data_IF_923420209538
#
_entry.id   IF_923420209538
#
_cell.length_a   1.000
_cell.length_b   1.000
_cell.length_c   1.000
_cell.angle_alpha   90.00
_cell.angle_beta   90.00
_cell.angle_gamma   90.00
#
_symmetry.space_group_name_H-M   'P 1'
#
loop_
_entity.id
_entity.type
_entity.pdbx_description
1 polymer ?
#
# COMPACT_ATOMS: atom_id res chain seq x y z
N UNK A 1 -12.22 15.53 -7.85
CA UNK A 1 -10.56 15.84 -8.51
C UNK A 1 -10.44 14.84 -9.81
N UNK A 2 -10.86 13.79 -9.82
CA UNK A 2 -10.07 12.39 -10.57
C UNK A 2 -11.45 12.61 -11.56
N UNK A 3 -11.95 12.97 -11.59
CA UNK A 3 -13.08 13.65 -12.82
C UNK A 3 -12.14 14.61 -13.77
N UNK A 4 -11.25 15.93 -13.38
CA UNK A 4 -11.19 16.87 -14.00
C UNK A 4 -10.14 16.92 -14.35
N UNK A 5 -9.24 15.86 -14.76
CA UNK A 5 -8.28 15.21 -15.48
C UNK A 5 -6.63 15.51 -14.60
N UNK A 6 -5.35 15.00 -15.35
CA UNK A 6 -4.18 15.17 -14.45
C UNK A 6 -4.04 16.66 -13.86
N UNK A 7 -4.40 17.60 -14.98
CA UNK A 7 -3.88 18.65 -14.60
C UNK A 7 -4.27 19.80 -13.12
N UNK A 8 -5.60 19.24 -12.84
CA UNK A 8 -5.69 19.76 -11.64
C UNK A 8 -5.78 19.05 -10.43
N UNK A 9 -5.19 17.63 -11.16
CA UNK A 9 -4.67 16.58 -9.66
C UNK A 9 -3.58 16.83 -9.23
N UNK A 10 -2.58 17.23 -10.57
CA UNK A 10 -1.23 18.18 -9.78
C UNK A 10 -1.06 19.14 -9.51
N UNK A 11 -2.07 20.24 -9.47
CA UNK A 11 -1.82 21.17 -9.04
C UNK A 11 -2.02 21.17 -7.30
N UNK A 12 -3.43 20.47 -7.24
CA UNK A 12 -3.85 20.11 -6.15
C UNK A 12 -2.89 19.10 -5.05
N UNK A 13 -1.75 17.92 -5.86
CA UNK A 13 -0.96 17.81 -4.95
C UNK A 13 0.07 18.05 -4.66
N UNK A 14 0.52 18.91 -5.34
CA UNK A 14 1.43 19.94 -5.10
C UNK A 14 1.37 20.83 -3.86
N UNK A 15 0.17 21.05 -3.75
CA UNK A 15 -0.09 21.95 -2.23
C UNK A 15 -0.55 21.12 -1.03
N UNK A 16 -1.60 20.03 -1.21
CA UNK A 16 -2.22 19.01 -0.56
C UNK A 16 -1.51 18.48 0.73
N UNK A 17 0.07 18.72 0.70
CA UNK A 17 1.08 18.00 1.56
C UNK A 17 1.22 19.17 2.62
N UNK A 18 1.07 20.42 2.30
CA UNK A 18 1.74 21.07 3.03
C UNK A 18 0.90 21.65 5.01
N UNK A 19 -0.09 21.63 4.04
CA UNK A 19 -1.39 21.83 5.35
C UNK A 19 -1.40 20.62 5.93
N UNK A 20 -1.19 19.06 5.43
CA UNK A 20 -1.09 18.13 6.72
C UNK A 20 -0.02 18.00 7.08
N UNK A 21 1.02 18.32 6.58
CA UNK A 21 2.56 18.68 7.56
C UNK A 21 2.23 19.18 8.82
N UNK A 22 1.94 20.47 8.27
CA UNK A 22 1.37 21.85 9.61
C UNK A 22 0.80 21.15 10.66
N UNK A 23 -0.33 19.73 10.27
CA UNK A 23 -1.19 19.62 11.32
C UNK A 23 -0.33 18.72 12.06
N UNK A 24 0.53 17.75 11.51
CA UNK A 24 2.03 16.85 12.09
C UNK A 24 2.42 17.59 13.06
N UNK A 25 3.13 18.71 12.66
CA UNK A 25 3.90 19.45 13.52
C UNK A 25 2.96 19.67 14.98
N UNK A 26 1.71 20.10 14.68
CA UNK A 26 1.20 20.60 15.54
C UNK A 26 0.83 19.63 16.72
N UNK A 27 0.40 18.43 16.14
CA UNK A 27 0.02 17.03 17.20
C UNK A 27 1.11 16.80 17.68
N UNK A 28 2.85 16.86 17.23
CA UNK A 28 3.64 16.63 17.36
C UNK A 28 3.95 17.95 18.80
N UNK A 29 3.85 18.11 18.48
CA UNK A 29 4.04 20.00 19.39
C UNK A 29 3.26 19.35 20.83
N UNK A 30 1.88 19.17 20.58
CA UNK A 30 1.16 18.94 21.39
C UNK A 30 1.27 17.53 22.47
N UNK A 31 1.82 16.47 21.36
CA UNK A 31 1.83 14.87 21.85
C UNK A 31 3.47 14.53 22.27
N UNK A 32 4.24 15.19 22.07
CA UNK A 32 5.20 14.49 22.12
C UNK A 32 5.89 14.44 23.74
N UNK A 33 5.48 15.16 24.84
CA UNK A 33 5.70 15.20 25.95
C UNK A 33 4.75 13.68 26.97
N UNK A 34 3.91 12.85 25.52
CA UNK A 34 3.47 11.88 26.23
C UNK A 34 4.10 10.74 25.48
N UNK A 35 4.80 11.10 24.83
CA UNK A 35 5.99 10.13 24.19
C UNK A 35 6.85 9.63 25.09
N UNK A 36 6.79 7.81 25.14
CA UNK A 36 7.58 7.51 25.71
C UNK A 36 9.26 6.88 24.98
N UNK A 37 10.26 7.70 25.10
CA UNK A 37 11.30 7.26 24.07
C UNK A 37 12.26 6.08 24.68
N UNK A 38 11.86 5.57 25.54
CA UNK A 38 12.79 4.48 26.47
C UNK A 38 11.99 3.49 26.65
N UNK A 39 11.40 3.09 25.60
CA UNK A 39 10.08 2.03 25.76
C UNK A 39 10.92 0.95 25.25
N UNK A 40 11.18 -0.24 26.09
CA UNK A 40 12.17 -1.25 25.67
C UNK A 40 10.87 -2.43 24.99
N UNK A 41 11.04 -3.47 23.79
CA UNK A 41 10.95 -4.45 23.85
C UNK A 41 10.60 -5.72 24.73
N UNK A 42 9.26 -5.85 25.31
CA UNK A 42 9.53 -7.16 26.60
C UNK A 42 9.33 -8.42 26.12
N UNK A 43 10.16 -9.23 26.12
CA UNK A 43 9.73 -11.02 25.54
C UNK A 43 11.18 -11.40 25.45
N UNK A 44 10.92 -13.22 25.20
CA UNK A 44 12.23 -13.78 24.67
C UNK A 44 12.79 -12.73 23.46
N UNK A 45 14.29 -12.97 23.48
CA UNK A 45 14.95 -12.31 22.24
C UNK A 45 14.08 -13.30 20.88
N UNK A 46 13.57 -14.16 21.01
CA UNK A 46 12.93 -14.77 19.46
C UNK A 46 11.57 -14.15 18.83
N UNK A 47 10.79 -13.79 19.93
CA UNK A 47 9.63 -13.28 19.95
C UNK A 47 9.75 -11.75 19.51
N UNK A 48 10.67 -11.19 20.34
CA UNK A 48 10.86 -9.87 19.74
C UNK A 48 11.27 -9.73 18.36
N UNK A 49 12.38 -10.61 17.80
CA UNK A 49 12.94 -10.74 16.71
C UNK A 49 11.23 -11.27 15.53
N UNK A 50 11.06 -11.96 15.86
CA UNK A 50 9.22 -12.10 15.28
C UNK A 50 8.38 -10.96 15.14
N UNK A 51 8.31 -10.42 16.15
CA UNK A 51 7.28 -9.06 15.76
C UNK A 51 7.98 -7.88 15.16
N UNK A 52 9.79 -7.84 15.30
CA UNK A 52 10.63 -6.92 14.47
C UNK A 52 10.00 -7.19 13.39
N UNK A 53 10.36 -8.31 13.00
CA UNK A 53 10.07 -8.65 11.32
C UNK A 53 8.42 -8.59 10.91
N UNK A 54 7.80 -8.85 11.74
CA UNK A 54 6.04 -8.78 11.82
C UNK A 54 6.00 -7.07 11.01
N UNK A 55 5.92 -6.15 12.62
CA UNK A 55 6.47 -5.23 12.08
C UNK A 55 6.91 -4.13 10.82
N UNK A 56 8.10 -5.25 10.45
CA UNK A 56 8.46 -4.59 9.41
C UNK A 56 8.44 -4.91 8.23
N UNK A 57 7.25 -6.19 7.69
CA UNK A 57 6.70 -6.50 6.84
C UNK A 57 5.20 -5.85 6.84
N UNK A 58 4.64 -5.33 7.62
CA UNK A 58 3.41 -4.49 7.36
C UNK A 58 3.75 -3.08 7.25
N UNK A 59 5.05 -2.42 7.84
CA UNK A 59 5.80 -1.37 7.12
C UNK A 59 5.84 -1.17 5.52
N UNK A 60 6.37 -2.43 5.11
CA UNK A 60 6.48 -2.34 3.53
C UNK A 60 5.46 -2.60 3.01
N UNK A 61 4.35 -3.23 3.87
CA UNK A 61 3.37 -3.34 2.51
C UNK A 61 2.09 -2.44 2.06
N UNK A 62 2.38 -1.33 3.01
CA UNK A 62 1.77 -0.23 2.47
C UNK A 62 2.36 0.64 1.36
N UNK A 63 3.99 1.16 0.94
CA UNK A 63 4.58 1.58 -0.29
C UNK A 63 4.42 0.42 -1.04
N UNK A 64 4.38 -0.88 -0.80
CA UNK A 64 4.61 -1.95 -1.96
C UNK A 64 3.27 -1.74 -2.58
N UNK A 65 1.49 -1.57 -1.96
CA UNK A 65 0.41 -1.50 -2.40
C UNK A 65 0.51 0.20 -3.31
N UNK A 66 1.37 0.71 -3.75
CA UNK A 66 1.30 1.62 -4.62
C UNK A 66 2.32 1.75 -5.92
N UNK A 67 3.21 0.56 -5.83
CA UNK A 67 3.84 0.19 -7.36
C UNK A 67 2.97 -0.37 -8.08
N UNK A 68 1.59 -1.22 -8.06
CA UNK A 68 0.87 -1.31 -9.46
C UNK A 68 0.52 0.18 -10.20
N UNK A 69 -0.13 0.68 -9.16
CA UNK A 69 -0.78 2.68 -9.71
C UNK A 69 0.58 3.44 -10.51
N UNK A 70 1.90 2.67 -10.13
CA UNK A 70 3.41 3.85 -10.57
C UNK A 70 3.10 3.89 -12.01
N UNK A 71 2.24 2.84 -12.79
CA UNK A 71 2.39 3.37 -14.45
C UNK A 71 1.64 4.15 -14.88
N UNK A 72 1.18 4.14 -14.25
CA UNK A 72 -0.49 5.42 -14.62
C UNK A 72 -0.23 6.62 -14.32
N UNK A 73 0.84 6.87 -13.48
CA UNK A 73 1.38 8.30 -13.38
C UNK A 73 2.53 8.48 -13.94
N UNK A 74 3.72 7.83 -14.21
CA UNK A 74 4.75 7.87 -15.23
C UNK A 74 4.70 7.60 -16.22
N UNK A 75 4.12 7.29 -17.09
CA UNK A 75 3.38 7.74 -18.47
C UNK A 75 3.10 9.06 -18.65
N UNK A 76 2.95 9.83 -17.90
CA UNK A 76 2.96 11.22 -17.97
C UNK A 76 4.59 12.12 -17.67
N UNK A 77 5.40 11.34 -17.92
CA UNK A 77 6.79 11.90 -17.59
C UNK A 77 7.60 11.45 -19.06
N UNK A 78 8.33 13.17 -19.40
CA UNK A 78 8.80 13.14 -20.85
C UNK A 78 10.09 11.64 -21.06
N UNK A 79 9.56 11.24 -22.09
CA UNK A 79 11.26 10.01 -22.45
C UNK A 79 12.18 10.10 -21.77
N UNK A 80 13.04 11.99 -21.87
CA UNK A 80 14.42 12.17 -21.74
C UNK A 80 14.23 12.24 -19.90
N UNK A 81 13.34 12.15 -18.90
CA UNK A 81 13.68 12.15 -17.86
C UNK A 81 14.59 11.44 -17.06
N UNK A 82 15.25 11.51 -16.54
CA UNK A 82 16.75 10.27 -15.99
C UNK A 82 16.08 9.53 -15.13
N UNK A 83 16.15 7.95 -15.49
CA UNK A 83 15.66 7.24 -14.75
C UNK A 83 16.09 7.04 -13.12
N UNK A 84 17.71 7.22 -12.85
CA UNK A 84 17.82 7.43 -11.33
C UNK A 84 16.90 8.63 -10.62
N UNK A 85 17.03 9.70 -11.11
CA UNK A 85 16.16 11.05 -10.89
C UNK A 85 15.04 10.83 -10.59
N UNK A 86 14.02 10.09 -11.42
CA UNK A 86 12.66 9.05 -10.89
C UNK A 86 12.49 9.03 -9.70
N UNK A 87 13.44 7.41 -9.85
CA UNK A 87 13.44 6.22 -8.79
C UNK A 87 13.75 6.81 -7.05
N UNK A 88 15.00 8.15 -7.27
CA UNK A 88 15.50 8.72 -6.10
C UNK A 88 13.78 9.56 -5.89
N UNK A 89 13.71 10.68 -6.48
CA UNK A 89 12.50 11.38 -6.16
C UNK A 89 11.32 10.53 -5.70
N UNK A 90 11.12 9.46 -6.29
CA UNK A 90 10.34 8.76 -5.59
C UNK A 90 10.02 7.99 -4.36
N UNK A 91 11.37 7.15 -4.06
CA UNK A 91 11.34 6.83 -2.93
C UNK A 91 11.58 7.43 -1.89
N UNK A 92 12.16 8.82 -1.72
CA UNK A 92 12.40 9.71 -1.16
C UNK A 92 11.02 10.50 -0.26
N UNK A 93 10.73 10.52 -1.72
CA UNK A 93 9.04 11.26 -1.08
C UNK A 93 8.48 10.15 -0.55
N UNK A 94 7.94 9.00 -0.94
CA UNK A 94 7.38 7.81 0.07
C UNK A 94 8.21 7.48 1.11
N UNK A 95 9.32 7.45 1.14
CA UNK A 95 9.85 7.16 2.26
C UNK A 95 9.33 8.67 3.78
N UNK A 96 9.94 9.62 3.18
CA UNK A 96 9.37 10.97 4.33
C UNK A 96 7.49 10.78 4.46
N UNK A 97 6.95 10.67 3.60
CA UNK A 97 5.61 10.47 3.80
C UNK A 97 5.13 8.98 4.65
N UNK A 98 5.46 7.93 4.83
CA UNK A 98 5.89 7.26 5.25
C UNK A 98 6.01 7.27 6.86
N UNK A 99 7.32 7.22 6.75
CA UNK A 99 8.48 7.53 7.71
C UNK A 99 7.52 8.88 8.89
N UNK A 100 6.90 9.79 8.41
CA UNK A 100 6.73 10.80 9.72
C UNK A 100 5.49 10.47 10.20
N UNK A 101 4.35 9.53 9.41
CA UNK A 101 3.28 9.00 9.70
C UNK A 101 3.15 7.50 10.67
N UNK A 102 4.06 6.77 10.35
CA UNK A 102 4.69 5.52 11.34
C UNK A 102 4.98 6.23 12.53
N UNK A 103 5.83 6.80 12.55
CA UNK A 103 7.04 6.91 13.37
C UNK A 103 5.73 8.34 14.71
N UNK A 104 5.08 8.82 14.25
CA UNK A 104 3.55 9.47 14.77
C UNK A 104 3.13 8.59 15.58
N UNK A 105 2.62 7.57 14.35
CA UNK A 105 1.45 6.43 14.80
C UNK A 105 2.17 5.34 16.62
N UNK A 106 3.60 5.39 16.22
CA UNK A 106 4.38 4.21 17.12
C UNK A 106 4.28 5.63 18.19
N UNK A 107 4.68 6.54 18.29
CA UNK A 107 4.73 7.85 19.52
C UNK A 107 3.22 7.66 20.09
N UNK A 108 2.08 7.90 19.26
CA UNK A 108 1.06 7.88 20.50
C UNK A 108 0.49 6.48 21.05
N UNK A 109 1.02 5.32 20.02
CA UNK A 109 1.01 4.37 20.43
C UNK A 109 1.27 4.17 22.01
N UNK A 110 2.56 4.52 22.57
CA UNK A 110 3.75 4.40 23.26
C UNK A 110 2.69 5.42 24.43
N UNK A 111 2.09 6.58 23.73
CA UNK A 111 1.45 7.45 24.85
C UNK A 111 0.10 6.80 26.09
N UNK A 112 -0.84 5.68 25.28
CA UNK A 112 -1.17 4.97 25.62
C UNK A 112 -1.25 4.18 26.45
N UNK A 113 0.15 3.36 26.32
CA UNK A 113 0.54 2.86 27.70
C UNK A 113 0.87 3.34 29.69
N UNK A 114 1.64 4.69 29.08
CA UNK A 114 1.95 5.13 30.07
C UNK A 114 0.92 6.14 30.74
N UNK A 115 -0.33 6.64 29.91
CA UNK A 115 -0.81 7.63 30.86
C UNK A 115 -2.69 6.99 30.31
N UNK A 116 -3.05 6.85 31.78
CA UNK A 116 -3.98 6.62 32.35
C UNK A 116 -5.91 7.33 31.51
N UNK A 117 -4.73 8.67 31.27
CA UNK A 117 -6.07 9.66 30.31
C UNK A 117 -6.51 9.45 28.85
N UNK A 118 -5.40 8.94 28.12
CA UNK A 118 -5.27 8.52 26.83
C UNK A 118 -5.87 6.75 26.75
N UNK A 119 -5.71 6.18 27.96
CA UNK A 119 -5.94 5.04 27.87
C UNK A 119 -7.54 4.93 27.77
N UNK A 120 -7.95 6.16 28.65
CA UNK A 120 -9.75 6.01 28.82
C UNK A 120 -10.29 6.68 27.85
N UNK A 121 -9.62 7.61 26.89
CA UNK A 121 -9.99 7.76 25.62
C UNK A 121 -9.92 6.77 24.27
N UNK A 122 -9.19 5.71 24.09
CA UNK A 122 -8.37 4.94 23.42
C UNK A 122 -10.00 4.30 23.33
N UNK A 123 -10.69 3.78 22.33
CA UNK A 123 -11.61 2.77 22.21
C UNK A 123 -11.67 1.72 21.26
N UNK A 124 -10.18 1.67 20.91
CA UNK A 124 -9.59 0.47 20.15
C UNK A 124 -9.38 1.30 18.84
N UNK A 125 -9.68 2.65 18.15
CA UNK A 125 -9.91 2.90 17.07
C UNK A 125 -8.53 3.87 16.81
N UNK A 126 -7.54 4.38 15.75
CA UNK A 126 -6.60 5.36 15.45
C UNK A 126 -7.11 6.79 15.65
N UNK A 127 -8.64 6.83 15.66
CA UNK A 127 -9.07 8.46 15.37
C UNK A 127 -9.38 9.06 16.67
N UNK A 128 -9.65 8.16 17.90
CA UNK A 128 -9.94 8.40 18.96
C UNK A 128 -8.46 9.04 19.64
N UNK A 129 -7.24 8.12 19.28
CA UNK A 129 -5.84 8.77 19.69
C UNK A 129 -5.05 10.02 18.54
N UNK A 130 -5.68 9.98 17.72
CA UNK A 130 -5.53 11.14 16.87
C UNK A 130 -6.31 12.15 17.71
N UNK A 131 -7.33 12.69 17.68
CA UNK A 131 -7.96 13.71 19.04
C UNK A 131 -7.43 13.42 20.44
N UNK A 132 -7.00 12.83 21.04
CA UNK A 132 -6.64 12.66 22.40
C UNK A 132 -5.17 13.56 22.24
N UNK A 133 -4.29 13.03 21.05
CA UNK A 133 -2.96 13.77 20.37
C UNK A 133 -3.01 15.87 20.47
N UNK A 134 -4.56 16.22 20.01
CA UNK A 134 -4.76 17.24 20.04
C UNK A 134 -5.09 17.72 20.94
N UNK A 135 -5.67 17.22 22.14
CA UNK A 135 -6.86 17.64 22.91
C UNK A 135 -5.69 19.06 23.89
N UNK A 136 -4.18 19.02 23.80
CA UNK A 136 -4.14 19.95 24.76
C UNK A 136 -4.30 21.65 23.98
N UNK A 137 -4.76 21.37 22.41
CA UNK A 137 -4.42 22.57 21.75
C UNK A 137 -5.52 23.36 21.59
N UNK A 138 -6.73 22.86 22.27
CA UNK A 138 -7.86 23.16 22.27
C UNK A 138 -8.87 23.08 21.34
N UNK A 139 -9.31 24.47 20.73
CA UNK A 139 -10.26 24.42 19.58
C UNK A 139 -9.16 24.34 18.09
N UNK A 140 -8.07 24.56 18.20
CA UNK A 140 -7.20 24.79 17.31
C UNK A 140 -6.95 23.16 16.60
N UNK A 141 -6.53 22.56 17.92
CA UNK A 141 -6.83 21.18 17.95
C UNK A 141 -7.45 20.15 16.98
N UNK A 142 -8.77 20.59 17.24
CA UNK A 142 -9.89 20.64 16.43
C UNK A 142 -9.97 20.64 14.95
N UNK A 143 -9.57 22.15 15.06
CA UNK A 143 -9.57 22.65 13.42
C UNK A 143 -8.11 21.44 12.66
N UNK A 144 -7.14 21.14 13.23
CA UNK A 144 -6.05 20.54 12.86
C UNK A 144 -6.59 19.02 12.45
N UNK A 145 -7.45 18.16 13.39
CA UNK A 145 -7.76 16.75 13.34
C UNK A 145 -8.34 16.92 12.10
N UNK A 146 -9.86 17.82 11.91
CA UNK A 146 -10.85 18.25 10.51
C UNK A 146 -9.29 18.29 8.97
N UNK A 147 -8.49 18.92 9.12
CA UNK A 147 -7.67 19.06 7.92
C UNK A 147 -7.34 17.99 7.90
N UNK A 148 -6.85 17.21 8.91
CA UNK A 148 -6.06 15.83 8.75
C UNK A 148 -7.06 14.78 8.59
N UNK A 149 -8.36 14.48 8.84
CA UNK A 149 -9.41 13.78 7.91
C UNK A 149 -9.44 14.14 6.70
N UNK A 150 -9.15 15.62 6.23
CA UNK A 150 -9.45 15.95 4.66
C UNK A 150 -8.32 15.23 4.01
N UNK A 151 -7.11 14.83 4.77
CA UNK A 151 -6.03 14.37 3.73
C UNK A 151 -6.21 13.16 3.28
N UNK A 152 -7.33 12.41 3.79
CA UNK A 152 -7.83 11.06 3.03
C UNK A 152 -8.57 11.05 1.89
N UNK A 153 -8.65 12.61 1.71
CA UNK A 153 -9.35 13.27 0.08
C UNK A 153 -8.38 12.77 -0.89
N UNK A 154 -7.19 13.28 -0.53
CA UNK A 154 -5.35 13.21 -1.27
C UNK A 154 -5.27 12.15 -1.45
N UNK A 155 -5.22 11.30 -0.63
CA UNK A 155 -4.80 9.55 -0.73
C UNK A 155 -6.12 8.57 -1.30
N UNK A 156 -7.27 9.13 -1.47
CA UNK A 156 -7.93 8.38 -2.56
C UNK A 156 -8.15 8.86 -3.77
N UNK A 157 -7.66 10.41 -3.80
CA UNK A 157 -8.03 10.77 -5.01
C UNK A 157 -7.28 9.98 -6.39
N UNK A 158 -5.64 9.74 -6.11
CA UNK A 158 -5.13 8.48 -6.94
C UNK A 158 -5.96 7.48 -7.44
N UNK A 159 -6.25 6.88 -6.22
CA UNK A 159 -6.74 5.33 -6.16
C UNK A 159 -7.59 5.57 -7.36
N UNK A 160 -8.75 6.38 -7.20
CA UNK A 160 -9.70 6.36 -7.80
C UNK A 160 -9.59 6.81 -9.49
N UNK A 161 -8.77 8.07 -9.75
CA UNK A 161 -7.98 8.15 -11.23
C UNK A 161 -7.49 6.86 -11.52
N UNK A 162 -6.86 6.34 -10.85
CA UNK A 162 -6.16 4.72 -11.53
C UNK A 162 -7.03 3.58 -12.02
N UNK A 163 -8.45 3.27 -10.76
CA UNK A 163 -9.57 2.89 -11.33
C UNK A 163 -9.91 2.62 -12.38
N UNK A 164 -10.50 4.25 -12.82
CA UNK A 164 -10.99 4.19 -13.82
C UNK A 164 -9.90 4.27 -15.03
N UNK A 165 -9.28 4.56 -15.32
CA UNK A 165 -8.26 3.66 -16.23
C UNK A 165 -8.23 2.09 -16.26
N UNK A 166 -7.71 1.22 -15.03
CA UNK A 166 -8.24 -0.10 -14.79
C UNK A 166 -9.50 -0.25 -15.68
N UNK A 167 -10.30 0.47 -15.63
CA UNK A 167 -11.96 -0.29 -16.57
C UNK A 167 -11.77 0.12 -17.75
N UNK A 168 -11.39 0.87 -17.97
CA UNK A 168 -10.94 1.20 -19.14
C UNK A 168 -10.07 -0.07 -19.83
N UNK A 169 -8.80 -0.16 -19.40
CA UNK A 169 -7.81 -1.63 -19.88
C UNK A 169 -8.80 -2.74 -20.07
N UNK A 170 -10.00 -2.97 -19.35
CA UNK A 170 -10.29 -4.39 -19.23
C UNK A 170 -10.75 -4.64 -20.89
N UNK A 171 -10.88 -4.02 -21.80
CA UNK A 171 -11.08 -4.26 -23.49
C UNK A 171 -12.15 -2.96 -24.34
N UNK A 172 -11.63 -3.02 -25.49
CA UNK A 172 -12.23 -2.29 -26.33
C UNK A 172 -13.82 -1.99 -25.95
N UNK A 173 -14.76 -2.67 -25.48
CA UNK A 173 -15.90 -2.21 -25.31
C UNK A 173 -15.88 -1.04 -24.02
N UNK A 174 -15.37 -1.18 -22.72
CA UNK A 174 -15.28 0.00 -21.72
C UNK A 174 -14.48 0.86 -22.27
N UNK A 175 -13.34 0.69 -22.71
CA UNK A 175 -12.32 1.89 -23.19
C UNK A 175 -13.94 3.54 -23.90
N UNK A 176 -14.69 3.03 -24.67
CA UNK A 176 -15.72 3.67 -25.44
C UNK A 176 -16.57 4.50 -24.39
N UNK A 177 -16.73 4.18 -22.63
CA UNK A 177 -17.30 5.17 -22.09
C UNK A 177 -16.03 6.20 -20.98
N UNK A 178 -16.65 7.05 -21.32
CA UNK A 178 -16.34 8.13 -20.40
C UNK A 178 -15.76 7.77 -19.24
N UNK A 179 -14.52 8.23 -19.16
CA UNK A 179 -13.43 8.08 -17.40
C UNK A 179 -14.31 8.30 -16.53
N UNK A 180 -15.09 9.81 -16.58
CA UNK A 180 -15.79 10.67 -15.05
C UNK A 180 -17.71 9.54 -14.80
N UNK A 181 -17.46 8.58 -15.80
CA UNK A 181 -18.37 7.80 -15.60
C UNK A 181 -18.02 6.85 -14.61
N UNK A 182 -16.96 5.92 -14.71
CA UNK A 182 -16.05 5.31 -14.23
C UNK A 182 -15.91 5.67 -12.78
N UNK A 183 -15.05 6.96 -12.59
CA UNK A 183 -14.90 7.75 -11.35
C UNK A 183 -16.43 7.91 -10.00
N UNK A 184 -17.44 8.15 -11.02
CA UNK A 184 -18.44 8.59 -9.91
C UNK A 184 -18.69 7.53 -9.70
N UNK A 185 -19.23 6.02 -10.59
CA UNK A 185 -19.74 4.68 -10.49
C UNK A 185 -18.83 4.16 -9.05
N UNK A 186 -17.39 4.32 -9.17
CA UNK A 186 -16.23 3.72 -7.99
C UNK A 186 -16.67 4.26 -6.83
N UNK A 187 -16.24 5.73 -6.80
CA UNK A 187 -16.79 6.89 -5.71
C UNK A 187 -18.22 6.42 -4.89
N UNK A 188 -19.41 5.92 -5.64
CA UNK A 188 -20.77 5.22 -5.32
C UNK A 188 -20.37 4.31 -4.61
N UNK A 189 -19.81 3.24 -4.85
CA UNK A 189 -19.15 1.44 -4.45
C UNK A 189 -18.65 2.02 -3.56
N UNK A 190 -17.30 2.35 -3.30
CA UNK A 190 -16.27 2.34 -2.19
C UNK A 190 -17.31 3.07 -0.92
N UNK A 191 -17.88 4.50 -1.05
CA UNK A 191 -18.78 5.06 -0.41
C UNK A 191 -19.81 4.64 0.43
N UNK A 192 -20.43 3.41 -0.52
CA UNK A 192 -21.71 2.43 0.05
C UNK A 192 -20.83 1.59 0.97
N UNK A 193 -19.67 1.07 0.58
CA UNK A 193 -19.37 -0.32 1.36
C UNK A 193 -18.77 0.62 2.43
N UNK A 194 -17.96 1.96 2.68
CA UNK A 194 -17.51 2.53 3.69
C UNK A 194 -18.72 3.27 4.88
N UNK A 195 -19.56 3.37 4.51
CA UNK A 195 -21.08 3.79 4.76
C UNK A 195 -21.77 2.27 5.52
N UNK A 196 -21.65 1.00 4.53
CA UNK A 196 -22.27 -0.03 5.74
C UNK A 196 -21.13 -0.87 6.62
N UNK A 197 -19.54 -0.85 6.17
CA UNK A 197 -18.58 -1.10 7.23
C UNK A 197 -18.40 -0.31 7.87
N UNK A 198 -19.10 0.87 8.28
CA UNK A 198 -18.49 2.05 9.55
C UNK A 198 -18.38 1.32 10.57
N UNK A 199 -19.00 0.60 11.05
CA UNK A 199 -18.95 -0.09 12.60
C UNK A 199 -17.58 -1.01 12.42
N UNK A 200 -17.14 -1.50 11.57
CA UNK A 200 -16.21 -2.88 11.45
C UNK A 200 -15.06 -2.33 10.61
N UNK A 201 -15.09 -0.77 10.13
CA UNK A 201 -13.51 -0.51 8.95
C UNK A 201 -12.23 -0.50 9.83
N UNK A 202 -12.65 -0.82 11.40
CA UNK A 202 -10.94 -0.80 11.76
C UNK A 202 -10.76 -2.22 11.54
N UNK A 203 -11.40 -3.37 11.94
CA UNK A 203 -10.75 -4.46 11.76
C UNK A 203 -11.01 -5.00 10.64
N UNK A 204 -11.56 -4.25 9.19
CA UNK A 204 -11.98 -4.76 7.78
C UNK A 204 -10.48 -4.64 7.67
N UNK A 205 -9.70 -3.02 8.31
CA UNK A 205 -8.45 -2.52 7.59
C UNK A 205 -7.32 -3.42 8.32
N UNK A 206 -7.99 -3.69 9.05
CA UNK A 206 -6.18 -4.54 9.91
C UNK A 206 -6.58 -6.37 8.85
N UNK A 207 -7.51 -6.79 8.97
CA UNK A 207 -7.18 -7.57 7.84
C UNK A 207 -7.13 -7.95 6.65
N UNK A 208 -7.37 -7.18 5.90
CA UNK A 208 -7.26 -6.63 4.68
C UNK A 208 -6.01 -5.86 3.86
N UNK A 209 -5.34 -5.49 4.85
CA UNK A 209 -4.11 -4.59 4.44
C UNK A 209 -3.06 -5.42 4.20
N UNK A 210 -2.63 -6.56 5.17
CA UNK A 210 -2.01 -7.39 4.36
C UNK A 210 -1.64 -8.42 3.40
N UNK A 211 -2.97 -8.50 3.67
CA UNK A 211 -3.31 -9.50 1.95
C UNK A 211 -3.24 -8.54 1.17
N UNK A 212 -2.98 -7.49 1.21
CA UNK A 212 -3.02 -6.02 -0.37
C UNK A 212 -1.18 -6.79 -0.36
N UNK A 213 -0.73 -6.35 0.50
CA UNK A 213 0.89 -6.50 0.47
C UNK A 213 1.39 -7.99 -0.26
N UNK A 214 0.81 -9.09 0.81
CA UNK A 214 1.02 -10.16 -0.26
C UNK A 214 0.78 -10.75 -1.69
N UNK A 215 -0.25 -10.22 -2.39
CA UNK A 215 -0.65 -10.08 -4.00
C UNK A 215 0.46 -9.59 -4.64
N UNK A 216 0.50 -8.21 -4.08
CA UNK A 216 1.47 -7.27 -5.17
C UNK A 216 2.74 -7.55 -5.13
N UNK A 217 3.34 -8.38 -3.48
CA UNK A 217 4.68 -8.59 -3.59
C UNK A 217 5.00 -9.48 -4.64
N UNK A 218 3.75 -10.86 -5.07
CA UNK A 218 3.85 -11.62 -5.49
C UNK A 218 3.81 -10.99 -7.51
N UNK A 219 3.07 -10.51 -7.22
CA UNK A 219 2.94 -9.74 -8.89
C UNK A 219 4.44 -9.24 -9.45
N UNK A 220 4.69 -8.24 -8.17
CA UNK A 220 6.01 -7.45 -8.74
C UNK A 220 7.18 -8.25 -8.77
N UNK A 221 7.22 -9.11 -8.15
CA UNK A 221 8.11 -10.19 -8.12
C UNK A 221 8.60 -10.90 -9.52
N UNK A 222 6.96 -11.50 -10.21
CA UNK A 222 6.63 -11.74 -11.62
C UNK A 222 7.29 -10.68 -12.63
N UNK A 223 6.90 -9.87 -12.45
CA UNK A 223 6.86 -8.75 -13.48
C UNK A 223 8.57 -7.91 -13.38
N UNK A 224 9.11 -7.68 -12.22
CA UNK A 224 10.57 -7.77 -11.76
C UNK A 224 11.62 -8.65 -12.85
N UNK A 225 10.80 -10.19 -12.54
CA UNK A 225 11.65 -10.88 -13.30
C UNK A 225 11.35 -10.93 -14.63
N UNK A 226 10.26 -11.18 -14.74
CA UNK A 226 10.12 -10.75 -16.45
C UNK A 226 10.64 -9.36 -17.54
N UNK A 227 11.02 -8.69 -16.49
CA UNK A 227 11.77 -7.72 -17.29
C UNK A 227 12.93 -7.27 -17.12
N UNK A 228 13.51 -8.32 -15.73
CA UNK A 228 15.03 -8.32 -15.66
C UNK A 228 16.14 -9.83 -16.24
N UNK A 229 14.57 -10.65 -16.34
CA UNK A 229 15.41 -11.76 -16.95
C UNK A 229 15.10 -11.91 -18.13
N UNK A 230 13.48 -11.91 -18.71
CA UNK A 230 13.39 -12.39 -20.42
C UNK A 230 13.68 -10.70 -21.04
N UNK A 231 13.46 -9.73 -20.52
CA UNK A 231 13.25 -8.26 -21.28
C UNK A 231 14.19 -7.31 -20.85
N UNK A 232 14.95 -7.57 -20.32
CA UNK A 232 16.63 -6.61 -20.08
C UNK A 232 17.06 -5.81 -21.76
N UNK A 233 16.85 -6.46 -22.39
CA UNK A 233 18.04 -6.43 -23.53
C UNK A 233 16.66 -5.97 -24.61
N UNK A 234 15.98 -6.37 -24.56
CA UNK A 234 14.83 -6.34 -25.58
C UNK A 234 13.72 -4.50 -25.62
N UNK A 235 13.37 -4.31 -26.75
CA UNK A 235 12.37 -2.63 -26.73
C UNK A 235 11.09 -3.22 -26.80
N UNK A 236 10.13 -2.69 -25.85
CA UNK A 236 8.93 -3.04 -25.91
C UNK A 236 8.58 -2.41 -27.19
N UNK A 237 8.02 -2.97 -28.00
CA UNK A 237 6.55 -2.56 -29.51
C UNK A 237 5.51 -2.42 -28.79
N UNK A 238 5.17 -1.45 -28.94
CA UNK A 238 4.29 -0.60 -28.71
C UNK A 238 3.44 -0.37 -30.04
N UNK A 239 3.13 -1.02 -30.80
CA UNK A 239 2.64 -1.72 -32.30
C UNK A 239 1.59 -2.60 -31.53
N UNK A 240 2.06 -3.33 -30.91
CA UNK A 240 1.41 -4.87 -30.59
C UNK A 240 0.84 -5.23 -28.85
N UNK A 241 0.85 -3.73 -28.44
CA UNK A 241 0.15 -3.84 -27.24
C UNK A 241 -1.31 -4.22 -27.01
N UNK A 242 -2.00 -3.47 -27.71
CA UNK A 242 -3.78 -4.05 -28.21
C UNK A 242 -3.71 -5.68 -28.98
N UNK A 243 -2.78 -6.11 -29.10
CA UNK A 243 -2.91 -7.78 -29.88
C UNK A 243 -2.83 -8.98 -29.06
N UNK A 244 -4.11 -9.49 -28.49
CA UNK A 244 -4.11 -10.62 -27.54
C UNK A 244 -3.35 -11.52 -28.13
N UNK A 245 -3.17 -11.99 -29.68
CA UNK A 245 -2.79 -12.88 -29.95
C UNK A 245 -0.92 -12.77 -30.33
N UNK A 246 -0.48 -11.90 -29.78
CA UNK A 246 0.73 -11.67 -29.90
C UNK A 246 1.39 -11.46 -28.93
N UNK A 247 0.90 -11.18 -28.00
CA UNK A 247 1.11 -10.76 -26.01
C UNK A 247 1.29 -12.62 -25.75
N UNK A 248 2.24 -13.19 -24.53
CA UNK A 248 2.30 -14.22 -23.80
C UNK A 248 1.24 -14.42 -23.46
N UNK A 249 0.89 -15.48 -23.72
CA UNK A 249 -0.56 -16.25 -22.67
C UNK A 249 -0.50 -16.04 -21.53
N UNK A 250 -0.03 -16.05 -20.64
CA UNK A 250 0.09 -15.22 -19.20
C UNK A 250 0.21 -16.80 -18.25
N UNK A 251 0.06 -17.83 -19.08
CA UNK A 251 -0.29 -19.12 -17.94
C UNK A 251 1.24 -19.10 -16.75
N UNK A 252 2.42 -19.16 -17.48
CA UNK A 252 3.50 -19.05 -16.62
C UNK A 252 3.38 -18.37 -15.25
N UNK A 253 2.97 -16.54 -15.30
CA UNK A 253 2.49 -15.61 -14.58
C UNK A 253 1.35 -16.39 -13.85
N UNK A 254 0.23 -16.54 -14.26
CA UNK A 254 -0.85 -17.19 -13.25
C UNK A 254 -0.77 -18.64 -12.59
N UNK A 255 0.13 -19.41 -12.84
CA UNK A 255 0.47 -20.48 -12.19
C UNK A 255 1.81 -19.63 -11.56
N UNK A 256 2.16 -19.19 -11.31
CA UNK A 256 3.40 -18.51 -10.49
C UNK A 256 2.87 -17.61 -9.39
N UNK A 257 1.56 -17.15 -9.71
CA UNK A 257 0.66 -16.24 -8.69
C UNK A 257 0.19 -17.53 -7.64
N UNK A 258 -0.30 -18.22 -8.24
CA UNK A 258 -1.11 -19.38 -7.31
C UNK A 258 -0.10 -19.54 -6.30
N UNK A 259 1.41 -19.88 -6.94
CA UNK A 259 2.01 -20.84 -6.26
C UNK A 259 2.74 -19.40 -5.42
N UNK A 260 2.65 -18.63 -5.69
CA UNK A 260 3.15 -17.22 -5.02
C UNK A 260 1.94 -17.43 -3.75
N UNK A 261 0.99 -17.58 -3.74
CA UNK A 261 0.09 -17.38 -3.19
C UNK A 261 -0.31 -18.57 -2.02
N UNK A 262 -0.07 -19.92 -2.24
CA UNK A 262 0.29 -21.07 -1.33
C UNK A 262 1.51 -20.38 -0.47
N UNK A 263 2.56 -20.16 -1.21
CA UNK A 263 3.79 -19.49 0.06
C UNK A 263 3.19 -18.28 1.09
N UNK A 264 2.93 -17.33 0.87
CA UNK A 264 2.13 -16.45 1.52
C UNK A 264 1.02 -17.28 2.64
N UNK A 265 0.32 -17.85 2.45
CA UNK A 265 -0.64 -18.71 3.06
C UNK A 265 0.36 -19.33 3.58
N UNK A 266 1.43 -20.28 3.72
CA UNK A 266 2.06 -21.03 4.61
C UNK A 266 2.51 -20.22 5.71
N UNK A 267 3.13 -19.01 5.15
CA UNK A 267 3.30 -17.91 6.08
C UNK A 267 3.15 -16.79 6.72
N UNK A 268 1.55 -16.90 6.97
CA UNK A 268 1.29 -15.60 6.94
C UNK A 268 0.79 -15.56 8.57
N UNK A 269 0.80 -14.60 9.59
CA UNK A 269 0.34 -14.75 10.93
C UNK A 269 -0.55 -13.43 10.36
N UNK A 270 -2.07 -14.16 10.51
CA UNK A 270 -3.50 -12.88 10.78
C UNK A 270 -4.16 -12.92 11.80
N UNK A 271 -5.06 -12.12 12.40
CA UNK A 271 -6.14 -12.62 13.21
C UNK A 271 -6.73 -13.90 12.91
N UNK A 272 -6.84 -13.59 11.42
CA UNK A 272 -8.17 -14.84 11.11
C UNK A 272 -7.77 -16.09 10.49
N UNK A 273 -5.90 -16.41 10.27
CA UNK A 273 -5.81 -17.44 10.00
C UNK A 273 -3.85 -17.56 10.33
N UNK A 274 -3.36 -18.23 10.77
CA UNK A 274 -2.00 -18.37 11.28
C UNK A 274 -1.45 -19.39 10.39
N UNK A 275 -0.21 -18.77 9.33
CA UNK A 275 -0.15 -20.21 8.54
C UNK A 275 0.70 -21.27 9.21
N UNK A 276 1.13 -22.79 8.79
CA UNK A 276 1.56 -23.64 9.79
C UNK A 276 3.38 -23.46 9.92
N UNK A 277 3.89 -22.44 9.04
CA UNK A 277 5.14 -22.00 9.22
C UNK A 277 5.07 -20.64 10.48
N UNK A 278 4.52 -19.68 10.19
CA UNK A 278 4.25 -19.14 11.36
C UNK A 278 4.09 -19.29 13.12
N UNK A 279 3.35 -20.28 12.82
CA UNK A 279 3.03 -21.60 14.11
C UNK A 279 4.39 -22.33 14.98
N UNK A 280 5.49 -22.36 13.95
CA UNK A 280 6.42 -22.60 14.66
C UNK A 280 7.78 -21.93 14.78
N UNK A 281 7.08 -20.52 14.80
CA UNK A 281 7.71 -19.54 14.95
C UNK A 281 7.44 -18.75 16.55
N UNK A 282 8.41 -18.98 17.56
CA UNK A 282 8.15 -18.78 18.96
C UNK A 282 7.43 -17.10 18.96
N UNK A 283 6.29 -17.11 19.31
CA UNK A 283 5.37 -15.46 18.85
C UNK A 283 4.86 -15.35 18.04
N UNK A 284 4.98 -15.49 17.10
CA UNK A 284 4.28 -15.35 16.00
C UNK A 284 4.78 -14.07 14.82
N UNK A 285 5.00 -14.92 13.49
CA UNK A 285 6.14 -13.33 12.95
C UNK A 285 5.30 -13.72 11.16
N UNK A 286 4.84 -12.79 11.12
CA UNK A 286 3.96 -13.00 9.51
C UNK A 286 5.01 -12.78 8.72
N UNK A 287 5.26 -14.49 7.93
CA UNK A 287 6.19 -14.18 6.85
C UNK A 287 5.86 -14.27 5.31
N UNK A 288 4.05 -14.26 5.24
CA UNK A 288 3.42 -13.89 3.93
C UNK A 288 4.16 -13.43 2.64
N UNK A 289 4.57 -12.10 3.18
CA UNK A 289 5.29 -11.58 2.54
C UNK A 289 6.24 -11.73 1.71
N UNK A 290 7.32 -12.24 2.87
CA UNK A 290 8.85 -12.98 2.13
C UNK A 290 8.43 -14.15 1.45
N UNK A 291 7.83 -15.10 2.26
CA UNK A 291 7.27 -16.39 1.44
C UNK A 291 6.70 -16.34 0.42
N UNK A 292 5.89 -15.60 0.08
CA UNK A 292 4.68 -14.98 -1.50
C UNK A 292 5.88 -14.95 -2.01
N UNK A 293 6.72 -13.34 -2.00
CA UNK A 293 7.56 -13.26 -3.05
C UNK A 293 8.76 -14.18 -3.20
N UNK A 294 9.37 -15.03 -2.01
CA UNK A 294 10.51 -16.16 -2.22
C UNK A 294 9.42 -17.96 -3.56
N UNK A 295 8.67 -18.38 -2.72
CA UNK A 295 8.35 -19.12 -3.91
C UNK A 295 7.82 -18.62 -5.36
N UNK A 296 7.21 -17.58 -5.91
CA UNK A 296 7.01 -16.73 -6.96
C UNK A 296 8.36 -16.75 -8.04
N UNK A 297 9.42 -16.33 -7.17
CA UNK A 297 10.45 -16.35 -7.58
C UNK A 297 11.54 -17.54 -7.93
N UNK A 298 11.13 -18.73 -7.38
CA UNK A 298 11.56 -20.04 -7.83
C UNK A 298 10.62 -20.76 -8.94
N UNK A 299 9.28 -20.09 -8.97
CA UNK A 299 8.61 -20.57 -9.71
C UNK A 299 8.48 -19.80 -10.95
N UNK A 300 8.91 -18.68 -11.29
CA UNK A 300 8.15 -17.98 -12.07
C UNK A 300 9.57 -18.46 -13.78
N UNK A 301 10.64 -18.45 -13.06
CA UNK A 301 11.42 -18.47 -14.25
C UNK A 301 11.31 -19.75 -14.82
N UNK A 302 11.23 -21.13 -14.04
CA UNK A 302 11.13 -22.31 -14.95
C UNK A 302 9.95 -22.12 -15.53
N UNK A 303 8.76 -22.15 -15.32
CA UNK A 303 7.33 -21.53 -15.78
C UNK A 303 7.35 -21.04 -17.06
N UNK A 304 8.28 -20.04 -16.98
CA UNK A 304 8.50 -18.55 -17.94
C UNK A 304 9.05 -19.75 -19.04
N UNK A 305 10.52 -20.22 -18.88
CA UNK A 305 11.11 -20.89 -20.12
C UNK A 305 10.28 -22.08 -20.81
N UNK A 306 9.58 -22.49 -20.05
CA UNK A 306 8.85 -23.77 -20.61
C UNK A 306 8.10 -22.96 -21.21
N UNK A 307 7.20 -21.63 -21.19
CA UNK A 307 5.83 -21.06 -22.31
C UNK A 307 6.48 -20.50 -23.52
N UNK A 308 7.96 -19.91 -23.29
CA UNK A 308 8.44 -19.71 -24.23
C UNK A 308 8.69 -21.35 -24.95
N UNK A 309 9.56 -21.87 -24.48
CA UNK A 309 9.83 -22.98 -25.28
C UNK A 309 8.74 -23.68 -26.26
N UNK A 310 7.59 -23.58 -25.48
CA UNK A 310 6.45 -24.29 -26.39
C UNK A 310 5.32 -23.68 -26.91
N UNK A 311 5.42 -22.47 -26.38
CA UNK A 311 4.51 -21.31 -27.38
C UNK A 311 5.19 -20.23 -28.29
N UNK A 312 6.67 -20.28 -27.78
CA UNK A 312 7.36 -19.02 -28.55
C UNK A 312 7.18 -17.90 -28.46
N UNK A 313 6.37 -17.52 -27.32
CA UNK A 313 6.09 -16.04 -26.67
C UNK A 313 5.53 -16.10 -25.66
#
# INVERSE_FOLDING_TARGET
>A
MATFGMRIFQLYERVAWLPQLLTFCVLIGSAASRFDFDAVSVGSPERVNAKHLSFFSLCLSIPVAWIPLSADYYVYYQPTTKRSLTWSMTSIGAYLGMAITVLMGVGLGTGVTHTSEWKAIYDGTPGSLLMAGYDSVGVLGKICAVINVLGVVACNAPGSYSMAMNFQMLGDYWLKIPRPFFTILTTVIYAACAIGGRDSLYEIFQNFLPLIGYWIIIWFTIVAEEDILFNRNKSYDWSIWNNWRKLPLGVAAGISFLVGWAGAIVGMDQVYYTGPIALTIAGGADLGLWLGAGFTALAFPPLRMLELWMVGR
#
